data_IF_610672892993
#
_entry.id   IF_610672892993
#
_cell.length_a   1.000
_cell.length_b   1.000
_cell.length_c   1.000
_cell.angle_alpha   90.00
_cell.angle_beta   90.00
_cell.angle_gamma   90.00
#
_symmetry.space_group_name_H-M   'P 1'
#
loop_
_entity.id
_entity.type
_entity.pdbx_description
1 polymer ?
#
# COMPACT_ATOMS: atom_id res chain seq x y z
N UNK A 1 6.59 -1.63 -8.16
CA UNK A 1 5.31 -2.18 -7.89
C UNK A 1 5.32 -2.63 -6.07
N UNK A 2 4.29 -1.58 -5.68
CA UNK A 2 4.37 -1.88 -3.68
C UNK A 2 3.03 -2.48 -3.36
N UNK A 3 3.62 -3.69 -2.87
CA UNK A 3 2.30 -4.04 -2.21
C UNK A 3 1.68 -3.48 -1.10
N UNK A 4 0.46 -4.13 -0.68
CA UNK A 4 -0.17 -3.42 0.60
C UNK A 4 0.10 -4.06 1.80
N UNK A 5 -0.94 -4.05 2.64
CA UNK A 5 -1.61 -5.42 3.79
C UNK A 5 -0.94 -6.70 3.10
N UNK A 6 -0.57 -6.98 4.30
CA UNK A 6 -0.01 -8.53 3.76
C UNK A 6 0.34 -9.21 2.62
N UNK A 7 1.17 -8.18 1.98
CA UNK A 7 1.51 -8.46 0.79
C UNK A 7 3.18 -9.19 0.71
N UNK A 8 3.70 -9.67 -0.11
CA UNK A 8 4.91 -10.71 -0.29
C UNK A 8 5.50 -10.50 -1.39
N UNK A 9 7.06 -11.11 -1.15
CA UNK A 9 7.96 -11.12 -2.42
C UNK A 9 7.89 -12.13 -3.41
N UNK A 10 8.37 -12.36 -4.13
CA UNK A 10 8.25 -13.45 -5.41
C UNK A 10 8.96 -14.21 -4.67
N UNK A 11 9.50 -14.38 -3.69
CA UNK A 11 10.23 -16.04 -3.46
C UNK A 11 9.27 -16.32 -2.21
N UNK A 12 8.43 -15.74 -1.79
CA UNK A 12 7.64 -16.08 -0.60
C UNK A 12 6.38 -17.03 -0.96
N UNK A 13 5.60 -17.42 0.28
CA UNK A 13 4.09 -18.21 -0.83
C UNK A 13 4.40 -19.34 -1.86
N UNK A 14 5.92 -19.86 -1.44
CA UNK A 14 6.04 -21.18 -2.54
C UNK A 14 5.86 -20.47 -4.22
N UNK A 15 6.42 -19.39 -4.40
CA UNK A 15 6.63 -18.82 -5.50
C UNK A 15 5.76 -18.26 -6.13
N UNK A 16 4.19 -17.94 -5.54
CA UNK A 16 3.08 -17.06 -5.64
C UNK A 16 3.73 -15.42 -5.86
N UNK A 17 2.98 -15.15 -6.83
CA UNK A 17 2.93 -13.76 -7.18
C UNK A 17 1.96 -12.81 -6.69
N UNK A 18 2.70 -11.69 -5.50
CA UNK A 18 1.44 -10.98 -5.18
C UNK A 18 0.56 -10.25 -6.39
N UNK A 19 1.78 -9.99 -7.53
CA UNK A 19 1.80 -9.04 -9.01
C UNK A 19 1.62 -10.22 -9.71
N UNK A 20 0.10 -10.86 -9.87
CA UNK A 20 -0.46 -11.77 -11.04
C UNK A 20 -0.50 -13.30 -10.44
N UNK A 21 -0.67 -13.46 -9.14
CA UNK A 21 -0.89 -14.37 -9.03
C UNK A 21 0.06 -16.04 -9.29
N UNK A 22 -0.52 -16.55 -10.20
CA UNK A 22 0.19 -18.10 -10.66
C UNK A 22 1.20 -17.47 -11.98
N UNK A 23 0.79 -16.29 -12.25
CA UNK A 23 1.76 -15.52 -13.44
C UNK A 23 2.42 -14.40 -13.34
N UNK A 24 3.31 -14.52 -13.46
CA UNK A 24 4.03 -12.57 -13.07
C UNK A 24 3.94 -11.83 -14.05
N UNK A 25 2.92 -10.58 -13.60
CA UNK A 25 2.33 -9.55 -13.94
C UNK A 25 3.85 -8.77 -14.28
N UNK A 26 4.68 -8.89 -13.29
CA UNK A 26 6.12 -7.86 -13.56
C UNK A 26 7.02 -8.58 -14.25
N UNK A 27 6.65 -10.30 -14.97
CA UNK A 27 7.29 -10.33 -15.87
C UNK A 27 6.87 -10.28 -17.29
N UNK A 28 5.42 -10.10 -17.44
CA UNK A 28 4.60 -9.67 -18.81
C UNK A 28 4.87 -8.13 -18.81
N UNK A 29 4.93 -7.33 -18.29
CA UNK A 29 5.91 -5.94 -18.40
C UNK A 29 6.71 -5.97 -18.70
N UNK A 30 8.20 -6.92 -18.30
CA UNK A 30 9.71 -6.70 -18.40
C UNK A 30 9.55 -7.49 -20.11
N UNK A 31 8.93 -8.07 -20.55
CA UNK A 31 8.16 -9.07 -21.60
C UNK A 31 8.20 -8.01 -22.90
N UNK A 32 7.14 -6.56 -22.10
CA UNK A 32 6.79 -6.02 -23.09
C UNK A 32 7.60 -4.15 -23.06
N UNK A 33 9.14 -4.69 -22.50
CA UNK A 33 10.13 -3.71 -22.56
C UNK A 33 10.20 -2.74 -21.63
N UNK A 34 9.53 -2.96 -20.45
CA UNK A 34 9.27 -1.85 -19.39
C UNK A 34 10.04 -2.40 -18.58
N UNK A 35 10.97 -1.70 -17.62
CA UNK A 35 11.85 -1.99 -16.53
C UNK A 35 10.86 -1.87 -14.87
N UNK A 36 10.86 -3.18 -14.58
CA UNK A 36 9.91 -3.38 -13.68
C UNK A 36 10.30 -3.48 -12.38
N UNK A 37 10.39 -3.41 -11.16
CA UNK A 37 10.66 -3.84 -9.79
C UNK A 37 9.29 -3.89 -9.02
N UNK A 38 9.59 -5.26 -8.12
CA UNK A 38 8.60 -5.38 -7.15
C UNK A 38 8.79 -5.73 -5.52
N UNK A 39 9.63 -4.41 -5.13
CA UNK A 39 10.41 -4.43 -3.94
C UNK A 39 9.47 -5.52 -2.67
N UNK A 40 9.91 -5.73 -1.65
CA UNK A 40 9.52 -6.53 -0.19
C UNK A 40 9.64 -5.93 0.95
N UNK A 41 8.65 -5.28 1.25
CA UNK A 41 8.72 -4.67 2.60
C UNK A 41 7.28 -5.30 3.95
N UNK A 42 7.30 -4.66 4.75
CA UNK A 42 6.61 -5.03 5.65
C UNK A 42 5.30 -4.79 5.68
N UNK A 43 4.66 -6.44 5.65
CA UNK A 43 3.51 -6.60 5.18
C UNK A 43 2.66 -5.93 5.96
N UNK A 44 2.78 -5.33 7.54
CA UNK A 44 2.19 -5.38 8.61
C UNK A 44 2.76 -3.57 9.30
N UNK A 45 3.66 -3.23 9.06
CA UNK A 45 4.27 -2.31 9.63
C UNK A 45 3.77 -0.87 8.78
N UNK A 46 3.74 0.18 10.03
CA UNK A 46 3.13 1.57 9.17
C UNK A 46 3.76 2.39 7.67
N UNK A 47 3.27 3.32 7.64
CA UNK A 47 3.39 3.71 6.28
C UNK A 47 4.53 4.22 6.13
N UNK A 48 5.14 4.85 7.42
CA UNK A 48 6.15 5.74 7.78
C UNK A 48 7.32 4.09 7.97
N UNK A 49 7.23 3.56 8.51
CA UNK A 49 8.31 2.52 8.35
C UNK A 49 8.67 2.00 6.98
N UNK A 50 6.85 1.42 6.17
CA UNK A 50 7.48 0.78 4.71
C UNK A 50 7.90 1.78 3.96
N UNK A 51 7.67 2.68 4.40
CA UNK A 51 8.45 4.39 3.07
C UNK A 51 9.75 4.10 3.43
N UNK A 52 10.78 4.42 4.66
CA UNK A 52 11.91 4.25 4.82
C UNK A 52 12.15 2.63 4.69
N UNK A 53 11.88 1.83 4.58
CA UNK A 53 11.94 0.14 4.09
C UNK A 53 12.30 0.52 2.37
N UNK A 54 11.31 1.33 1.74
CA UNK A 54 10.97 1.04 0.40
C UNK A 54 12.39 1.54 0.23
N UNK A 55 12.32 2.90 0.14
CA UNK A 55 13.90 3.89 0.43
C UNK A 55 15.32 2.89 0.23
N UNK A 56 15.41 2.24 1.29
CA UNK A 56 16.60 1.37 1.30
C UNK A 56 16.28 0.53 0.30
N UNK A 57 15.49 -0.03 0.43
CA UNK A 57 14.96 -1.20 -0.29
C UNK A 57 15.59 -0.57 -2.62
N UNK A 58 15.12 0.47 -2.48
CA UNK A 58 15.16 0.99 -4.20
C UNK A 58 16.58 1.36 -4.13
N UNK A 59 17.07 2.43 -3.35
CA UNK A 59 18.66 2.96 -3.54
C UNK A 59 19.37 2.40 -2.78
N UNK A 60 19.38 1.27 -2.28
CA UNK A 60 20.21 0.39 -1.32
C UNK A 60 20.91 1.01 0.11
N UNK A 61 21.44 0.43 1.36
CA UNK A 61 21.73 0.17 2.11
C UNK A 61 20.88 -0.30 3.25
N UNK A 62 21.31 0.30 4.49
CA UNK A 62 20.41 -0.07 5.72
C UNK A 62 19.05 1.09 5.92
N UNK A 63 17.89 0.04 6.11
CA UNK A 63 17.06 0.97 6.54
C UNK A 63 17.31 1.85 7.75
N UNK A 64 17.14 3.12 7.98
CA UNK A 64 16.89 3.70 9.08
C UNK A 64 15.44 4.67 9.13
N UNK A 65 14.97 4.11 10.29
CA UNK A 65 13.54 4.69 10.70
C UNK A 65 13.73 6.09 11.15
N UNK A 66 14.33 6.82 11.40
CA UNK A 66 14.66 7.52 12.04
C UNK A 66 15.35 7.59 13.46
N UNK A 67 15.84 8.63 14.34
CA UNK A 67 16.29 8.50 15.65
C UNK A 67 14.66 9.24 16.41
N UNK A 68 14.06 10.27 15.98
CA UNK A 68 13.14 10.61 16.52
C UNK A 68 11.85 9.99 16.66
N UNK A 69 12.02 9.45 15.59
CA UNK A 69 10.59 8.34 15.00
C UNK A 69 10.72 7.28 16.03
N UNK A 70 11.91 6.66 16.09
CA UNK A 70 11.91 5.00 16.89
C UNK A 70 11.92 5.20 18.36
N UNK A 71 12.83 6.61 19.04
CA UNK A 71 12.39 6.73 19.80
C UNK A 71 11.12 7.02 21.00
N UNK A 72 10.54 7.46 19.74
CA UNK A 72 8.75 8.26 20.08
C UNK A 72 7.95 6.73 20.32
N UNK A 73 8.20 5.73 19.32
CA UNK A 73 7.48 4.75 19.08
C UNK A 73 8.15 3.05 19.54
N UNK A 74 9.01 3.49 20.33
CA UNK A 74 9.75 2.45 20.67
C UNK A 74 10.38 1.40 20.56
N UNK A 75 10.71 1.50 19.01
CA UNK A 75 11.95 0.51 18.59
C UNK A 75 13.25 0.81 18.13
N UNK A 76 13.55 -0.72 17.48
CA UNK A 76 15.28 -0.34 16.92
C UNK A 76 14.61 0.82 15.53
N UNK A 77 15.98 1.46 15.59
CA UNK A 77 16.38 2.23 14.56
C UNK A 77 16.33 2.03 13.13
N UNK A 78 17.39 1.02 13.56
CA UNK A 78 17.93 0.35 12.47
C UNK A 78 17.45 -0.50 11.78
N UNK A 79 17.02 -1.25 10.63
CA UNK A 79 15.91 -2.18 10.11
C UNK A 79 17.06 -2.79 9.16
N UNK A 80 16.83 -3.81 8.14
CA UNK A 80 17.45 -4.65 7.50
C UNK A 80 18.22 -3.69 6.06
N UNK A 81 18.79 -4.46 5.88
CA UNK A 81 20.06 -3.80 4.71
C UNK A 81 19.76 -4.58 3.22
N UNK A 82 19.60 -3.37 2.21
CA UNK A 82 19.64 -4.05 0.65
C UNK A 82 20.69 -3.73 0.17
N UNK A 83 20.51 -4.77 -0.90
CA UNK A 83 21.73 -4.07 -1.96
C UNK A 83 21.56 -2.89 -3.27
N UNK A 84 20.18 -2.80 -3.32
CA UNK A 84 19.25 -1.45 -3.86
C UNK A 84 19.27 -2.08 -5.21
N UNK A 85 17.63 -2.09 -5.32
CA UNK A 85 17.18 -2.42 -6.88
C UNK A 85 17.55 -1.13 -8.00
N UNK A 86 18.04 -0.47 -7.50
CA UNK A 86 17.99 0.82 -8.49
C UNK A 86 18.89 2.18 -7.49
N UNK A 87 20.52 1.45 -7.42
CA UNK A 87 21.47 2.76 -6.79
C UNK A 87 21.65 3.47 -7.44
N UNK A 88 21.28 4.32 -8.82
CA UNK A 88 21.16 4.84 -9.54
C UNK A 88 20.42 6.12 -9.42
N UNK A 89 19.11 5.21 -8.53
CA UNK A 89 18.15 6.36 -8.35
C UNK A 89 18.06 7.42 -7.84
N UNK A 90 17.92 9.21 -8.30
CA UNK A 90 18.36 10.51 -7.81
C UNK A 90 19.24 10.67 -8.46
N UNK A 91 20.29 9.85 -9.03
CA UNK A 91 21.68 10.89 -9.91
C UNK A 91 21.28 11.35 -11.21
N UNK A 92 21.96 12.47 -11.19
CA UNK A 92 21.79 12.91 -12.67
C UNK A 92 22.34 12.04 -13.78
N UNK A 93 21.74 11.63 -14.69
CA UNK A 93 22.64 10.67 -15.99
C UNK A 93 23.36 11.51 -16.80
N UNK A 94 23.52 10.76 -17.99
CA UNK A 94 24.42 11.34 -18.74
C UNK A 94 24.10 12.49 -19.90
N UNK A 95 22.44 12.34 -19.90
CA UNK A 95 21.70 13.16 -20.72
C UNK A 95 21.17 14.76 -19.71
N UNK A 96 21.93 14.75 -18.33
CA UNK A 96 21.64 15.99 -17.18
C UNK A 96 20.18 15.26 -16.76
N UNK A 97 19.79 14.68 -17.41
CA UNK A 97 18.26 14.33 -16.51
C UNK A 97 18.44 13.90 -15.13
N UNK A 98 17.84 13.58 -14.03
CA UNK A 98 17.33 13.40 -13.12
C UNK A 98 17.01 11.34 -13.20
N UNK A 99 17.45 10.73 -12.61
CA UNK A 99 17.28 9.41 -12.84
C UNK A 99 15.96 9.49 -11.57
N UNK A 100 14.40 9.66 -12.17
CA UNK A 100 13.33 9.11 -11.15
C UNK A 100 13.39 7.70 -11.87
N UNK A 101 11.91 7.85 -10.83
CA UNK A 101 10.92 6.36 -11.00
C UNK A 101 9.34 6.50 -11.15
N UNK A 102 8.36 5.79 -11.98
CA UNK A 102 7.38 5.58 -11.07
C UNK A 102 7.03 4.79 -10.00
N UNK A 103 6.01 5.22 -9.46
CA UNK A 103 5.43 4.27 -8.13
C UNK A 103 3.95 3.90 -8.69
N UNK A 104 3.94 2.65 -8.36
CA UNK A 104 2.63 2.03 -8.35
C UNK A 104 2.59 1.19 -7.27
N UNK A 105 1.59 1.54 -6.64
CA UNK A 105 0.97 0.76 -4.95
C UNK A 105 -0.15 0.28 -4.92
N UNK A 106 -0.66 -0.81 -4.60
CA UNK A 106 -1.68 -1.24 -4.40
C UNK A 106 -2.35 -1.41 -2.95
N UNK A 107 -3.63 -1.18 -3.05
CA UNK A 107 -4.01 -1.39 -1.23
C UNK A 107 -3.24 -0.09 -0.55
N UNK A 108 -2.62 -1.31 0.75
CA UNK A 108 -1.58 -0.03 1.82
C UNK A 108 -0.09 0.54 0.97
N UNK A 109 0.03 0.24 0.21
CA UNK A 109 1.05 0.53 -1.02
C UNK A 109 0.81 1.75 -1.31
N UNK A 110 -0.33 2.27 -1.77
CA UNK A 110 -0.67 3.51 -2.10
C UNK A 110 -0.40 4.66 -1.21
N UNK A 111 -0.82 4.28 0.32
CA UNK A 111 -0.63 5.32 1.25
C UNK A 111 1.55 4.96 1.62
N UNK A 112 1.63 4.25 1.39
CA UNK A 112 3.48 4.44 1.48
C UNK A 112 4.02 5.07 0.84
N UNK A 113 3.68 4.80 -1.32
CA UNK A 113 4.23 5.50 -1.82
C UNK A 113 4.00 6.94 -1.65
N UNK A 114 3.01 7.44 -0.95
CA UNK A 114 2.50 8.87 -0.95
C UNK A 114 3.83 9.06 0.46
N UNK A 115 3.89 8.59 1.20
CA UNK A 115 4.98 8.89 2.29
C UNK A 115 6.02 9.22 1.98
N UNK A 116 6.64 8.00 0.95
CA UNK A 116 7.93 8.39 0.48
C UNK A 116 8.06 9.42 -0.29
N UNK A 117 7.22 9.56 -1.18
CA UNK A 117 7.49 11.35 -2.09
C UNK A 117 7.28 12.40 -0.89
N UNK A 118 6.71 12.37 -0.01
CA UNK A 118 6.23 13.32 1.04
C UNK A 118 7.98 13.68 1.97
N UNK A 119 8.56 12.40 1.98
CA UNK A 119 9.91 12.38 3.13
C UNK A 119 10.97 12.33 2.10
N UNK A 120 10.53 12.55 0.75
CA UNK A 120 11.15 12.80 -0.24
C UNK A 120 11.76 14.42 -0.75
N UNK A 121 10.58 14.76 -1.07
CA UNK A 121 10.42 16.34 -0.97
C UNK A 121 10.72 17.06 0.25
N UNK A 122 10.10 16.57 1.77
CA UNK A 122 10.30 17.65 2.65
C UNK A 122 10.81 17.28 3.71
N UNK A 123 11.39 16.01 3.70
CA UNK A 123 12.06 15.23 4.77
C UNK A 123 11.26 15.08 5.86
N UNK A 124 11.97 15.11 7.27
CA UNK A 124 11.20 15.24 8.26
C UNK A 124 12.05 16.26 9.54
N UNK A 125 10.86 17.77 9.95
CA UNK A 125 11.78 18.42 10.86
C UNK A 125 12.24 18.08 12.04
N UNK A 126 11.18 16.85 12.90
CA UNK A 126 11.67 16.53 13.70
C UNK A 126 13.02 16.00 13.87
N UNK A 127 13.20 15.01 12.43
CA UNK A 127 14.40 13.67 12.50
C UNK A 127 15.79 14.63 12.17
N UNK A 128 15.34 15.75 11.73
CA UNK A 128 16.59 16.75 11.61
C UNK A 128 16.61 17.47 12.71
N UNK A 129 16.19 18.01 13.61
CA UNK A 129 15.97 18.32 15.17
C UNK A 129 16.58 17.52 15.83
N UNK A 130 16.47 16.36 15.86
CA UNK A 130 16.67 15.26 17.30
C UNK A 130 18.29 14.64 16.56
N UNK A 131 18.24 14.73 15.39
CA UNK A 131 19.22 13.75 14.78
C UNK A 131 20.41 14.60 14.07
N UNK A 132 22.26 14.31 14.63
CA UNK A 132 23.06 14.91 14.31
C UNK A 132 22.83 15.00 12.47
N UNK A 133 23.43 15.87 12.08
CA UNK A 133 23.13 15.92 10.26
C UNK A 133 24.63 14.77 9.83
N UNK A 134 25.23 14.38 10.69
CA UNK A 134 26.48 12.89 9.98
C UNK A 134 25.75 12.09 10.34
N UNK A 135 24.31 11.77 11.25
CA UNK A 135 23.94 10.28 11.12
C UNK A 135 22.72 10.58 10.61
N UNK A 136 22.10 11.61 10.14
CA UNK A 136 20.84 11.49 9.99
C UNK A 136 20.70 10.68 8.37
N UNK A 137 19.70 9.75 8.29
CA UNK A 137 19.58 9.86 7.29
C UNK A 137 18.91 10.65 5.91
N UNK A 138 20.01 10.26 4.44
CA UNK A 138 19.64 11.12 3.62
C UNK A 138 17.59 11.21 3.04
N UNK A 139 16.90 10.64 3.72
CA UNK A 139 15.79 10.52 3.21
C UNK A 139 15.15 11.63 4.13
N UNK A 140 15.07 11.90 4.96
CA UNK A 140 15.11 12.96 6.00
C UNK A 140 15.52 14.89 6.10
N UNK A 141 16.25 14.59 4.69
CA UNK A 141 17.03 15.83 4.37
C UNK A 141 15.76 16.41 3.76
N UNK A 142 14.98 16.27 2.94
CA UNK A 142 14.02 16.67 1.65
C UNK A 142 14.88 16.95 0.13
N UNK A 143 14.34 17.63 -0.40
CA UNK A 143 14.54 18.44 -1.64
C UNK A 143 14.67 17.19 -2.50
N UNK A 144 14.26 16.24 -2.93
CA UNK A 144 14.49 14.92 -3.52
C UNK A 144 13.06 15.03 -4.42
N UNK A 145 13.40 15.70 -5.94
CA UNK A 145 12.34 15.28 -7.12
C UNK A 145 12.98 13.88 -7.92
N UNK A 146 12.59 12.81 -7.32
CA UNK A 146 13.29 11.23 -7.03
C UNK A 146 11.88 10.36 -8.27
N UNK A 147 10.58 10.72 -7.70
CA UNK A 147 9.65 10.46 -8.37
C UNK A 147 8.96 11.49 -9.61
N UNK A 148 8.44 10.46 -10.25
CA UNK A 148 8.00 11.37 -11.51
C UNK A 148 6.46 10.75 -11.69
N UNK A 149 5.75 9.88 -11.37
CA UNK A 149 4.82 9.50 -11.10
C UNK A 149 4.27 8.45 -9.86
N UNK A 150 2.96 8.62 -9.21
CA UNK A 150 2.33 8.16 -8.57
C UNK A 150 1.18 7.64 -8.65
N UNK A 151 0.79 5.64 -9.41
CA UNK A 151 -0.20 5.85 -9.53
C UNK A 151 -0.92 4.58 -7.86
N UNK A 152 -2.11 4.98 -7.72
CA UNK A 152 -2.51 3.88 -6.78
C UNK A 152 -3.38 3.00 -7.14
N UNK A 153 -4.24 2.12 -7.08
CA UNK A 153 -4.82 0.99 -7.06
C UNK A 153 -5.33 0.46 -6.06
N UNK A 154 -6.71 0.91 -6.24
CA UNK A 154 -7.42 0.12 -4.43
C UNK A 154 -6.92 0.54 -3.19
N UNK A 155 -6.23 1.88 -3.11
CA UNK A 155 -5.73 2.48 -2.11
C UNK A 155 -6.55 3.18 -0.95
N UNK A 156 -6.71 2.57 0.41
CA UNK A 156 -7.31 3.43 1.33
C UNK A 156 -6.62 4.82 1.48
N UNK A 157 -6.70 5.64 0.75
CA UNK A 157 -6.60 7.06 1.06
C UNK A 157 -7.36 7.41 2.35
N UNK A 158 -8.95 7.52 2.46
CA UNK A 158 -9.32 8.14 3.87
C UNK A 158 -9.51 6.59 4.75
N UNK A 159 -8.90 5.76 4.21
CA UNK A 159 -8.90 4.36 5.55
C UNK A 159 -9.68 3.60 5.12
N UNK A 160 -10.46 2.52 5.88
CA UNK A 160 -11.34 1.26 5.56
C UNK A 160 -12.08 1.35 6.94
N UNK A 161 -13.62 1.49 6.73
CA UNK A 161 -14.53 0.67 7.70
C UNK A 161 -14.15 -0.32 8.02
N UNK A 162 -13.79 -1.21 7.58
CA UNK A 162 -13.47 -2.75 7.73
C UNK A 162 -12.34 -2.66 8.98
N UNK A 163 -11.69 -1.83 9.33
CA UNK A 163 -11.16 -1.26 10.67
C UNK A 163 -12.07 -0.99 11.67
N UNK A 164 -13.09 -0.76 11.76
CA UNK A 164 -13.77 -0.33 13.06
C UNK A 164 -14.78 -1.13 13.00
N UNK A 165 -14.72 -2.55 12.55
CA UNK A 165 -14.71 -3.83 12.99
C UNK A 165 -13.90 -4.28 13.89
N UNK A 166 -14.10 -3.51 15.47
CA UNK A 166 -13.16 -3.79 16.46
C UNK A 166 -12.24 -5.44 16.38
N UNK A 167 -11.94 -5.81 15.19
CA UNK A 167 -11.14 -7.18 15.35
C UNK A 167 -9.59 -6.73 16.22
N UNK A 168 -9.01 -7.77 16.80
CA UNK A 168 -7.80 -7.71 16.87
C UNK A 168 -6.80 -7.71 15.79
N UNK A 169 -5.22 -8.16 15.80
CA UNK A 169 -5.20 -8.62 13.85
C UNK A 169 -5.34 -9.88 13.56
N UNK A 170 -5.11 -10.83 14.64
CA UNK A 170 -6.23 -12.20 14.71
C UNK A 170 -6.30 -12.51 13.58
N UNK A 171 -8.00 -12.21 13.69
CA UNK A 171 -9.47 -12.26 13.05
C UNK A 171 -8.72 -11.87 11.51
N UNK A 172 -7.91 -10.83 11.14
CA UNK A 172 -7.72 -10.68 9.86
C UNK A 172 -6.48 -11.05 8.90
N UNK A 173 -5.75 -11.92 10.03
CA UNK A 173 -4.39 -13.01 9.63
C UNK A 173 -5.14 -14.65 9.67
N UNK A 174 -6.38 -14.67 10.02
CA UNK A 174 -7.25 -15.86 9.94
C UNK A 174 -7.67 -15.78 8.55
N UNK A 175 -8.24 -14.77 8.26
CA UNK A 175 -8.69 -14.05 6.81
C UNK A 175 -7.87 -14.67 5.94
N UNK A 176 -6.49 -13.61 5.94
CA UNK A 176 -5.25 -13.92 5.03
C UNK A 176 -5.00 -15.14 4.86
N UNK A 177 -4.69 -16.01 5.58
CA UNK A 177 -4.14 -17.20 5.47
C UNK A 177 -5.19 -18.60 4.83
N UNK A 178 -6.50 -17.92 5.31
CA UNK A 178 -7.88 -18.92 5.07
C UNK A 178 -8.21 -18.45 3.09
N UNK A 179 -7.75 -17.60 2.61
CA UNK A 179 -7.44 -16.97 1.50
C UNK A 179 -7.01 -17.75 1.14
N UNK A 180 -5.50 -17.75 1.38
CA UNK A 180 -3.88 -18.52 0.82
C UNK A 180 -4.78 -19.79 0.82
N UNK A 181 -4.87 -20.61 1.46
CA UNK A 181 -5.35 -21.73 1.63
C UNK A 181 -6.05 -21.89 0.66
N UNK A 182 -7.62 -21.45 0.07
CA UNK A 182 -8.48 -21.79 -1.43
C UNK A 182 -7.93 -21.64 -2.29
N UNK A 183 -6.99 -20.73 -2.56
CA UNK A 183 -5.78 -20.36 -3.75
C UNK A 183 -5.27 -21.41 -4.00
N UNK A 184 -4.72 -22.02 -3.07
CA UNK A 184 -3.83 -23.22 -2.85
C UNK A 184 -3.94 -24.33 -1.97
N UNK A 185 -4.88 -25.03 -2.06
CA UNK A 185 -5.40 -25.95 -0.95
C UNK A 185 -3.90 -26.76 -0.45
N UNK A 186 -2.59 -26.53 -0.69
CA UNK A 186 -1.45 -26.55 0.11
C UNK A 186 -0.92 -25.49 1.01
N UNK A 187 -1.30 -24.74 0.80
CA UNK A 187 -1.18 -23.57 2.28
C UNK A 187 -1.57 -23.59 3.08
N UNK A 188 -0.67 -23.68 4.29
CA UNK A 188 -1.41 -23.90 5.82
C UNK A 188 -0.52 -22.84 6.50
N UNK A 189 -0.96 -22.56 7.71
CA UNK A 189 0.13 -21.79 8.48
C UNK A 189 1.36 -22.22 8.90
N UNK A 190 1.56 -24.22 8.95
CA UNK A 190 2.79 -24.59 9.18
C UNK A 190 3.59 -24.38 8.39
N UNK A 191 3.37 -24.07 7.12
CA UNK A 191 4.23 -23.81 5.75
C UNK A 191 4.24 -22.30 4.88
N UNK A 192 3.19 -21.40 5.67
CA UNK A 192 2.76 -20.60 4.63
C UNK A 192 4.39 -19.40 5.08
N UNK A 193 5.50 -19.60 5.52
CA UNK A 193 6.27 -19.11 5.42
C UNK A 193 6.86 -17.92 4.51
N UNK A 194 5.88 -16.76 5.56
CA UNK A 194 5.61 -15.51 4.93
C UNK A 194 6.47 -14.82 6.38
N UNK A 195 7.39 -13.82 5.81
CA UNK A 195 8.10 -13.25 6.55
C UNK A 195 7.24 -11.47 6.79
N UNK A 196 7.02 -11.68 8.32
CA UNK A 196 6.90 -10.08 8.41
C UNK A 196 7.00 -9.02 9.02
N UNK A 197 8.70 -9.81 8.14
CA UNK A 197 9.50 -8.45 8.69
C UNK A 197 9.46 -7.42 9.76
N UNK A 198 9.15 -7.65 10.89
CA UNK A 198 8.66 -6.96 12.42
C UNK A 198 10.10 -7.11 13.20
N UNK A 199 11.27 -7.19 12.27
CA UNK A 199 12.77 -6.89 12.83
C UNK A 199 12.70 -5.40 13.83
N UNK A 200 12.67 -4.56 13.69
CA UNK A 200 12.53 -3.38 14.33
C UNK A 200 11.57 -3.44 15.87
N UNK A 201 10.90 -4.65 16.12
CA UNK A 201 10.12 -4.67 16.94
C UNK A 201 10.78 -5.81 17.92
N UNK A 202 11.77 -6.60 17.23
CA UNK A 202 12.13 -7.78 17.99
C UNK A 202 11.47 -9.01 17.63
N UNK A 203 10.74 -9.07 16.67
CA UNK A 203 9.92 -10.17 16.37
C UNK A 203 10.22 -10.92 14.82
N UNK A 204 11.83 -11.18 14.90
CA UNK A 204 12.17 -12.10 13.66
C UNK A 204 12.07 -13.55 14.02
N UNK A 205 12.04 -14.46 13.21
CA UNK A 205 11.49 -15.95 13.17
C UNK A 205 13.09 -16.12 14.03
N UNK A 206 12.66 -17.07 15.33
CA UNK A 206 14.11 -17.15 15.85
C UNK A 206 14.57 -18.55 15.33
N UNK A 207 15.69 -19.00 14.96
CA UNK A 207 16.31 -20.29 14.96
C UNK A 207 15.93 -21.44 15.30
N UNK A 208 16.08 -22.48 14.95
CA UNK A 208 14.98 -23.78 15.53
C UNK A 208 13.23 -23.44 15.52
N UNK A 209 12.64 -22.04 15.69
CA UNK A 209 11.52 -21.68 15.55
C UNK A 209 10.28 -22.30 14.73
N UNK A 210 9.19 -23.35 14.62
CA UNK A 210 8.33 -23.57 14.08
C UNK A 210 7.26 -22.31 13.45
N UNK A 211 7.00 -22.35 12.10
CA UNK A 211 6.24 -21.16 11.43
C UNK A 211 5.07 -21.00 12.67
N UNK A 212 4.60 -22.10 13.06
CA UNK A 212 3.45 -21.61 13.67
C UNK A 212 3.56 -20.86 15.16
N UNK A 213 4.27 -21.57 15.77
CA UNK A 213 5.05 -21.05 16.67
C UNK A 213 5.19 -19.43 16.69
N UNK A 214 6.17 -18.99 15.30
CA UNK A 214 6.48 -17.89 15.11
C UNK A 214 5.21 -17.06 14.49
N UNK A 215 4.57 -17.28 14.17
CA UNK A 215 3.18 -16.61 13.62
C UNK A 215 2.48 -16.55 15.19
N UNK A 216 1.82 -17.70 15.91
CA UNK A 216 1.41 -17.34 17.04
C UNK A 216 1.87 -16.45 17.90
N UNK A 217 3.26 -16.35 18.03
CA UNK A 217 3.86 -14.90 18.42
C UNK A 217 3.69 -13.42 18.04
N UNK A 218 3.59 -13.25 16.60
CA UNK A 218 3.37 -12.40 16.12
C UNK A 218 1.93 -12.08 16.34
N UNK A 219 0.92 -12.65 16.69
CA UNK A 219 -0.14 -12.81 16.11
C UNK A 219 -0.79 -12.00 17.81
N UNK A 220 -0.14 -13.04 18.85
CA UNK A 220 -0.15 -12.69 20.52
C UNK A 220 0.84 -11.74 20.55
N UNK A 221 1.44 -10.58 20.20
CA UNK A 221 2.28 -9.67 20.68
C UNK A 221 1.33 -8.66 20.95
N UNK A 222 1.75 -7.86 21.87
CA UNK A 222 1.34 -6.97 22.74
C UNK A 222 1.69 -5.68 21.87
N UNK A 223 2.09 -5.35 20.87
CA UNK A 223 2.51 -4.23 19.57
C UNK A 223 1.17 -3.75 19.50
N UNK A 224 -0.10 -4.62 19.07
CA UNK A 224 -1.09 -4.40 18.23
C UNK A 224 -2.02 -3.44 19.14
N UNK A 225 -1.62 -3.36 20.51
CA UNK A 225 -2.41 -2.74 21.34
C UNK A 225 -1.66 -1.71 22.04
N UNK A 226 -0.40 -1.08 21.66
CA UNK A 226 0.53 -0.24 22.43
C UNK A 226 0.60 0.73 21.38
N UNK A 227 0.79 0.55 20.35
CA UNK A 227 1.11 1.51 19.35
C UNK A 227 0.45 1.80 18.38
N UNK A 228 0.59 2.98 17.96
CA UNK A 228 0.12 3.33 16.73
C UNK A 228 0.80 3.33 15.27
N UNK A 229 2.25 2.77 15.55
CA UNK A 229 3.40 2.35 14.37
C UNK A 229 2.95 1.32 14.10
N UNK A 230 1.73 0.83 13.85
CA UNK A 230 1.50 -0.27 12.54
C UNK A 230 0.52 0.00 11.41
N UNK A 231 0.22 -1.17 10.36
CA UNK A 231 -0.93 -0.71 9.55
C UNK A 231 -2.22 -0.67 10.35
N UNK A 232 -2.64 -1.43 10.93
CA UNK A 232 -3.81 -1.60 11.86
C UNK A 232 -4.08 -0.21 12.74
N UNK A 233 -3.13 0.94 12.22
CA UNK A 233 -3.79 2.19 12.67
C UNK A 233 -4.04 3.03 11.77
N UNK A 234 -2.95 2.96 10.68
CA UNK A 234 -2.96 3.84 9.55
C UNK A 234 -3.90 3.21 8.61
N UNK A 235 -4.67 2.38 8.45
CA UNK A 235 -5.91 1.82 7.50
C UNK A 235 -6.85 2.19 8.34
N UNK A 236 -7.37 2.91 9.89
CA UNK A 236 -8.07 3.22 9.96
C UNK A 236 -8.06 4.22 9.19
N UNK A 237 -9.66 4.85 9.35
CA UNK A 237 -10.00 6.20 9.11
C UNK A 237 -9.79 7.08 9.28
N UNK A 238 -9.42 7.25 10.71
CA UNK A 238 -8.55 8.01 11.76
C UNK A 238 -7.27 8.06 11.23
N UNK A 239 -6.43 7.46 11.13
CA UNK A 239 -4.87 6.83 11.09
C UNK A 239 -4.57 7.70 9.58
N UNK A 240 -5.26 7.10 8.37
CA UNK A 240 -5.28 7.82 7.53
C UNK A 240 -5.66 9.26 7.12
N UNK A 241 -6.70 9.44 8.07
CA UNK A 241 -6.74 11.09 8.20
C UNK A 241 -5.48 11.80 9.04
N UNK A 242 -4.82 11.18 10.16
CA UNK A 242 -3.69 11.74 10.51
C UNK A 242 -2.34 11.53 9.29
N UNK A 243 -2.53 10.82 8.74
CA UNK A 243 -1.38 10.72 7.49
C UNK A 243 -1.51 12.04 6.34
N UNK A 244 -2.94 12.07 6.24
CA UNK A 244 -3.94 12.73 5.14
C UNK A 244 -2.94 14.40 5.81
N UNK A 245 -3.34 14.46 6.77
CA UNK A 245 -3.17 15.99 7.32
C UNK A 245 -1.39 16.80 6.79
N UNK A 246 -0.17 16.03 7.07
CA UNK A 246 0.93 16.32 6.46
C UNK A 246 1.29 15.14 4.58
N UNK A 247 0.78 14.15 4.90
CA UNK A 247 1.69 13.83 3.22
C UNK A 247 0.31 14.24 2.42
N UNK A 248 1.33 15.30 1.46
CA UNK A 248 0.60 15.95 0.64
C UNK A 248 0.72 15.56 -1.37
N UNK A 249 0.07 15.86 -2.16
CA UNK A 249 0.37 16.09 -3.28
C UNK A 249 1.74 16.91 -3.87
N UNK A 250 2.67 16.54 -4.32
CA UNK A 250 3.61 16.69 -4.16
C UNK A 250 3.34 18.20 -6.07
N UNK A 251 3.85 18.94 -6.03
CA UNK A 251 3.80 20.32 -7.45
C UNK A 251 4.57 19.44 -8.43
N UNK A 252 5.41 18.64 -8.37
CA UNK A 252 6.25 17.97 -9.25
C UNK A 252 6.15 16.46 -9.70
N UNK A 253 4.83 15.92 -9.13
CA UNK A 253 4.69 14.35 -9.12
C UNK A 253 3.31 14.38 -10.00
N UNK A 254 3.08 13.35 -10.84
CA UNK A 254 2.06 12.88 -11.77
C UNK A 254 1.10 12.17 -10.81
N UNK A 255 -0.09 12.13 -10.25
CA UNK A 255 -0.55 11.05 -9.31
C UNK A 255 -1.99 10.59 -9.95
N UNK A 256 -1.67 9.77 -9.93
CA UNK A 256 -3.37 8.37 -10.52
C UNK A 256 -4.28 7.61 -9.83
N UNK A 257 -4.82 7.27 -9.95
CA UNK A 257 -5.68 6.42 -9.35
C UNK A 257 -6.77 5.23 -10.03
N UNK A 258 -6.22 4.55 -9.91
CA UNK A 258 -7.98 3.57 -10.66
C UNK A 258 -8.50 2.73 -9.23
N UNK A 259 -9.80 2.57 -8.97
CA UNK A 259 -10.49 2.22 -8.50
C UNK A 259 -11.24 0.42 -8.52
N UNK A 260 -11.43 -0.35 -7.53
CA UNK A 260 -12.29 -0.96 -7.75
C UNK A 260 -13.59 -1.06 -7.49
N UNK A 261 -14.35 -1.57 -7.85
CA UNK A 261 -15.84 -1.45 -6.99
C UNK A 261 -16.94 -3.44 -8.11
N UNK A 262 -17.09 -4.02 -6.81
CA UNK A 262 -17.61 -5.21 -6.73
C UNK A 262 -18.64 -5.15 -5.65
N UNK A 263 -19.32 -4.30 -5.83
CA UNK A 263 -20.44 -3.92 -5.55
C UNK A 263 -22.19 -3.76 -6.16
N UNK A 264 -23.38 -3.83 -6.04
CA UNK A 264 -24.44 -3.32 -6.59
C UNK A 264 -25.05 -2.79 -5.34
N UNK A 265 -26.37 -1.43 -5.80
CA UNK A 265 -27.30 -1.45 -4.82
C UNK A 265 -28.25 -2.40 -4.71
N UNK A 266 -29.24 -2.96 -4.01
CA UNK A 266 -30.15 -3.84 -3.37
C UNK A 266 -31.21 -2.73 -3.52
N UNK A 267 -31.91 -3.17 -4.03
CA UNK A 267 -33.23 -2.75 -4.78
C UNK A 267 -34.34 -2.30 -3.65
N UNK A 268 -34.44 -2.88 -2.48
CA UNK A 268 -34.75 -2.71 -1.32
C UNK A 268 -34.50 -1.59 -0.42
N UNK A 269 -33.43 -2.27 -0.09
CA UNK A 269 -32.74 -1.61 1.34
C UNK A 269 -31.90 -0.42 1.08
N UNK A 270 -31.42 -0.26 -0.56
CA UNK A 270 -30.13 0.73 -0.91
C UNK A 270 -29.07 1.00 -0.85
N UNK A 271 -28.74 -0.44 0.50
CA UNK A 271 -27.08 -0.63 0.94
C UNK A 271 -26.58 -1.57 -0.29
N UNK A 272 -25.14 -1.42 -0.38
CA UNK A 272 -24.51 -1.76 -1.23
C UNK A 272 -24.22 -3.33 -0.82
N UNK A 273 -24.48 -4.52 -1.79
CA UNK A 273 -24.00 -5.88 -1.38
C UNK A 273 -23.22 -6.32 -2.46
N UNK A 274 -21.98 -7.43 -1.80
CA UNK A 274 -21.02 -7.81 -3.28
C UNK A 274 -21.56 -8.63 -4.67
N UNK A 275 -21.42 -8.04 -5.54
CA UNK A 275 -21.36 -9.23 -6.72
C UNK A 275 -21.42 -10.41 -6.37
N UNK A 276 -21.80 -11.46 -7.38
CA UNK A 276 -22.21 -12.93 -7.01
C UNK A 276 -20.23 -13.28 -7.65
N UNK A 277 -19.60 -12.72 -8.09
CA UNK A 277 -18.33 -12.52 -8.55
C UNK A 277 -17.31 -12.50 -7.78
N UNK A 278 -17.49 -11.96 -6.57
CA UNK A 278 -16.25 -11.45 -4.87
C UNK A 278 -16.34 -12.26 -4.43
N UNK A 279 -14.09 -12.58 -4.48
CA UNK A 279 -14.11 -13.46 -3.78
C UNK A 279 -14.98 -13.75 -2.34
N UNK A 280 -15.28 -15.43 -2.20
CA UNK A 280 -16.17 -15.44 -0.87
C UNK A 280 -15.46 -14.86 0.98
N UNK A 281 -13.79 -14.87 1.07
CA UNK A 281 -13.27 -14.51 2.05
C UNK A 281 -13.72 -12.68 2.42
N UNK A 282 -14.12 -11.84 1.43
CA UNK A 282 -14.44 -10.50 0.90
C UNK A 282 -15.80 -10.17 1.58
N UNK A 283 -17.21 -11.44 1.16
CA UNK A 283 -18.23 -11.11 1.58
C UNK A 283 -18.53 -10.24 2.58
N UNK A 284 -18.36 -10.95 4.01
CA UNK A 284 -18.56 -10.32 5.06
C UNK A 284 -18.44 -9.18 5.50
N UNK A 285 -17.21 -8.41 5.32
CA UNK A 285 -16.13 -7.10 4.74
C UNK A 285 -17.48 -6.33 3.94
N UNK A 286 -17.29 -6.68 2.57
CA UNK A 286 -18.36 -5.88 2.06
C UNK A 286 -19.60 -5.47 2.11
N UNK A 287 -20.36 -6.55 2.80
CA UNK A 287 -21.78 -5.96 3.19
C UNK A 287 -21.61 -5.32 4.42
N UNK A 288 -20.77 -5.42 5.65
CA UNK A 288 -20.62 -4.60 6.79
C UNK A 288 -20.11 -3.12 5.91
N UNK A 289 -19.55 -3.12 5.16
CA UNK A 289 -18.68 -1.32 4.39
C UNK A 289 -20.26 -1.28 4.16
N UNK A 290 -21.10 -1.92 2.68
CA UNK A 290 -22.23 -1.75 2.37
C UNK A 290 -23.36 -1.35 3.01
N UNK A 291 -23.15 -0.99 4.65
CA UNK A 291 -24.46 -0.66 5.09
C UNK A 291 -24.00 0.10 6.58
N UNK A 292 -22.66 0.38 6.57
CA UNK A 292 -22.16 1.03 7.68
C UNK A 292 -22.04 2.12 7.62
N UNK A 293 -22.44 2.80 8.65
CA UNK A 293 -22.34 4.38 9.19
C UNK A 293 -21.58 4.76 10.14
N UNK A 294 -21.12 5.77 10.32
CA UNK A 294 -20.38 6.48 11.71
C UNK A 294 -20.66 7.97 11.70
N UNK A 295 -21.13 8.61 12.90
CA UNK A 295 -21.27 9.36 13.08
C UNK A 295 -21.00 10.16 14.27
N UNK A 296 -19.70 9.33 15.23
CA UNK A 296 -19.46 9.60 16.40
C UNK A 296 -18.60 11.25 16.31
N UNK A 297 -18.63 12.14 17.50
CA UNK A 297 -18.00 12.99 17.22
C UNK A 297 -16.66 13.23 17.64
N UNK A 298 -15.33 13.36 17.01
CA UNK A 298 -14.27 13.30 16.39
C UNK A 298 -13.58 12.39 15.39
N UNK A 299 -14.83 11.44 15.06
CA UNK A 299 -13.94 9.89 14.02
C UNK A 299 -13.85 11.02 13.00
N UNK A 300 -13.91 10.29 11.88
CA UNK A 300 -14.18 10.10 10.71
C UNK A 300 -15.60 9.88 9.95
N UNK A 301 -16.33 10.52 9.28
CA UNK A 301 -17.73 10.70 9.19
C UNK A 301 -18.11 9.65 8.25
N UNK A 302 -18.72 8.57 8.22
CA UNK A 302 -18.92 7.60 7.06
C UNK A 302 -20.52 7.74 7.11
N UNK A 303 -20.58 7.86 6.11
CA UNK A 303 -22.49 7.89 5.43
C UNK A 303 -22.88 7.33 4.03
N UNK A 304 -23.58 6.95 3.42
CA UNK A 304 -23.87 5.93 2.71
C UNK A 304 -23.22 6.43 1.16
N UNK A 305 -22.34 7.48 0.72
CA UNK A 305 -21.37 7.89 0.11
C UNK A 305 -19.82 6.72 0.17
N UNK A 306 -20.02 6.21 1.86
CA UNK A 306 -18.49 4.95 1.94
C UNK A 306 -19.15 3.62 0.75
N UNK A 307 -20.61 3.68 1.14
CA UNK A 307 -21.14 2.11 0.45
C UNK A 307 -20.68 1.27 -0.52
N UNK A 308 -20.19 2.04 -1.86
CA UNK A 308 -20.00 1.10 -2.59
C UNK A 308 -18.19 0.52 -2.49
N UNK A 309 -18.11 -0.62 -2.78
CA UNK A 309 -16.61 -1.19 -1.82
C UNK A 309 -16.39 -2.12 -3.07
N UNK A 310 -15.00 -2.55 -2.93
CA UNK A 310 -14.26 -3.90 -3.54
C UNK A 310 -14.13 -4.70 -2.54
N UNK A 311 -14.79 -4.91 -1.30
CA UNK A 311 -14.64 -5.92 -0.39
C UNK A 311 -13.60 -5.53 0.77
N UNK A 312 -12.78 -4.67 0.51
CA UNK A 312 -11.74 -4.09 1.78
C UNK A 312 -12.05 -2.94 1.84
N UNK A 313 -12.23 -2.13 0.59
CA UNK A 313 -11.69 -0.47 0.51
C UNK A 313 -12.95 0.29 -0.15
N UNK A 314 -13.83 1.10 0.78
CA UNK A 314 -14.53 2.10 -0.72
C UNK A 314 -13.95 2.40 -1.73
N UNK A 315 -15.01 2.49 -2.35
CA UNK A 315 -14.33 3.31 -4.20
C UNK A 315 -14.17 4.70 -3.27
N UNK A 316 -15.34 5.52 -2.10
CA UNK A 316 -15.10 6.80 -2.93
C UNK A 316 -13.61 7.27 -1.53
N UNK A 317 -12.92 5.87 -0.89
CA UNK A 317 -11.59 6.34 -0.18
C UNK A 317 -10.50 6.00 -1.34
N UNK A 318 -11.00 5.16 -2.10
CA UNK A 318 -10.29 5.05 -3.04
C UNK A 318 -9.61 6.22 -4.22
N UNK A 319 -10.57 7.15 -4.11
CA UNK A 319 -10.13 7.88 -5.61
C UNK A 319 -8.91 9.24 -4.91
N UNK A 320 -9.18 9.54 -4.02
CA UNK A 320 -8.21 10.63 -3.01
C UNK A 320 -8.04 10.85 -2.02
N UNK A 321 -7.37 11.10 -1.68
CA UNK A 321 -7.16 11.60 0.33
C UNK A 321 -8.21 12.75 0.29
N UNK A 322 -9.00 12.98 0.84
CA UNK A 322 -9.81 13.92 1.47
C UNK A 322 -10.43 14.16 3.13
N UNK A 323 -10.17 13.45 4.04
CA UNK A 323 -10.23 13.21 5.11
C UNK A 323 -9.12 13.96 5.66
N UNK A 324 -8.75 14.91 6.09
CA UNK A 324 -7.42 16.32 6.71
C UNK A 324 -6.84 16.55 5.44
N UNK A 325 -7.23 16.45 4.75
CA UNK A 325 -6.48 16.36 3.28
C UNK A 325 -6.81 17.93 2.36
N UNK A 326 -5.80 18.74 1.67
CA UNK A 326 -5.98 19.87 0.83
C UNK A 326 -5.93 19.24 -1.13
N UNK A 327 -5.46 17.97 -0.88
CA UNK A 327 -5.33 17.62 -2.36
C UNK A 327 -6.68 17.37 -2.99
N UNK A 328 -6.25 18.06 -4.71
CA UNK A 328 -7.42 17.89 -5.51
C UNK A 328 -7.76 16.96 -6.73
N UNK A 329 -9.02 16.82 -7.01
CA UNK A 329 -8.99 15.55 -8.04
C UNK A 329 -9.46 16.45 -9.29
N UNK A 330 -8.84 15.72 -10.17
CA UNK A 330 -9.63 15.67 -11.43
C UNK A 330 -9.79 14.65 -12.58
N UNK A 331 -10.52 14.44 -13.01
CA UNK A 331 -11.15 13.41 -14.04
C UNK A 331 -9.94 13.38 -15.00
N UNK A 332 -9.15 11.99 -14.92
CA UNK A 332 -8.41 11.90 -15.95
C UNK A 332 -9.47 11.37 -17.44
N UNK A 333 -8.58 12.01 -18.45
CA UNK A 333 -9.74 12.12 -20.23
C UNK A 333 -8.52 11.46 -20.81
N UNK A 334 -7.22 12.06 -21.19
CA UNK A 334 -6.45 11.81 -22.11
C UNK A 334 -4.78 12.04 -21.61
N UNK A 335 -3.52 11.43 -22.04
CA UNK A 335 -2.33 11.66 -21.95
C UNK A 335 -1.74 12.98 -21.75
N UNK A 336 -2.56 13.40 -22.92
CA UNK A 336 -2.07 15.23 -23.28
C UNK A 336 -2.86 16.13 -22.07
N UNK A 337 -3.08 15.94 -21.36
CA UNK A 337 -4.20 16.93 -20.40
C UNK A 337 -4.24 16.28 -18.88
N UNK A 338 -2.74 15.14 -18.78
CA UNK A 338 -2.61 15.09 -17.14
C UNK A 338 -1.89 16.31 -16.07
N UNK A 339 -1.88 16.67 -15.15
CA UNK A 339 -2.04 17.55 -14.34
C UNK A 339 -0.76 17.03 -13.66
N UNK A 340 0.27 18.02 -12.98
CA UNK A 340 1.54 17.37 -11.91
C UNK A 340 0.42 18.19 -10.54
N UNK A 341 1.07 17.73 -9.06
CA UNK A 341 0.38 18.26 -8.10
C UNK A 341 -1.38 17.94 -7.73
N UNK A 342 -1.81 16.98 -9.11
CA UNK A 342 -3.03 16.52 -8.41
C UNK A 342 -3.11 14.89 -9.04
N UNK A 343 -4.52 14.87 -8.44
CA UNK A 343 -5.13 13.52 -8.36
C UNK A 343 -5.78 13.11 -9.74
N UNK A 344 -5.30 13.00 -11.05
CA UNK A 344 -5.94 12.28 -11.92
C UNK A 344 -6.43 10.92 -12.00
N UNK A 345 -7.91 11.08 -11.20
CA UNK A 345 -8.82 9.75 -11.41
C UNK A 345 -9.43 8.98 -12.68
N UNK A 346 -8.32 8.24 -13.22
CA UNK A 346 -8.63 6.99 -14.24
C UNK A 346 -9.75 6.38 -14.28
N UNK A 347 -10.07 5.73 -13.75
CA UNK A 347 -11.67 4.75 -13.56
C UNK A 347 -11.70 3.89 -12.54
N UNK A 348 -12.97 3.75 -12.48
CA UNK A 348 -13.94 2.58 -11.75
C UNK A 348 -13.21 1.09 -12.30
N UNK A 349 -12.60 0.43 -12.01
CA UNK A 349 -12.59 -1.02 -12.62
C UNK A 349 -14.06 -1.79 -11.93
N UNK A 350 -14.58 -1.83 -12.69
CA UNK A 350 -16.16 -2.77 -12.09
C UNK A 350 -16.42 -4.36 -11.80
N UNK A 351 -17.34 -4.97 -11.19
CA UNK A 351 -17.20 -6.19 -10.96
C UNK A 351 -15.67 -6.84 -10.70
N UNK A 352 -15.06 -6.32 -10.17
CA UNK A 352 -13.19 -6.74 -9.82
C UNK A 352 -13.30 -6.19 -8.23
N UNK A 353 -13.31 -7.18 -7.10
CA UNK A 353 -12.73 -7.03 -6.17
C UNK A 353 -11.19 -6.74 -6.03
N UNK A 354 -10.83 -6.43 -4.70
CA UNK A 354 -9.47 -6.18 -3.60
C UNK A 354 -8.24 -6.91 -4.30
N UNK A 355 -8.79 -8.28 -4.24
CA UNK A 355 -7.98 -9.65 -4.22
C UNK A 355 -7.50 -9.38 -5.74
N UNK A 356 -8.77 -9.67 -6.79
CA UNK A 356 -8.56 -9.67 -8.11
C UNK A 356 -8.14 -8.50 -8.99
N UNK A 357 -7.76 -7.51 -8.89
CA UNK A 357 -7.16 -6.71 -9.45
C UNK A 357 -5.89 -7.23 -9.26
N UNK A 358 -4.84 -7.52 -8.49
CA UNK A 358 -3.10 -8.21 -8.44
C UNK A 358 -3.71 -9.51 -8.53
N UNK A 359 -4.25 -10.34 -8.17
CA UNK A 359 -4.17 -11.91 -8.51
C UNK A 359 -4.74 -12.49 -9.77
N UNK A 360 -5.49 -11.74 -10.33
CA UNK A 360 -5.75 -12.17 -11.41
C UNK A 360 -6.76 -13.53 -11.52
N UNK A 361 -7.15 -14.01 -10.07
CA UNK A 361 -8.30 -15.23 -10.26
C UNK A 361 -9.24 -15.35 -11.41
N UNK A 362 -9.54 -14.13 -11.82
CA UNK A 362 -10.58 -14.03 -13.35
C UNK A 362 -10.67 -13.17 -14.08
N UNK A 363 -11.05 -13.42 -15.04
CA UNK A 363 -10.49 -12.14 -16.43
C UNK A 363 -9.25 -11.65 -16.48
N UNK A 364 -8.41 -12.50 -16.38
CA UNK A 364 -6.69 -12.38 -16.55
C UNK A 364 -6.50 -11.26 -17.57
N UNK A 365 -6.63 -11.67 -18.86
CA UNK A 365 -6.58 -10.64 -20.10
C UNK A 365 -6.86 -9.78 -19.91
N UNK A 366 -7.92 -9.08 -19.31
CA UNK A 366 -8.29 -7.71 -19.38
C UNK A 366 -7.91 -7.14 -18.04
N UNK A 367 -7.62 -7.89 -17.08
CA UNK A 367 -6.77 -7.44 -16.14
C UNK A 367 -5.52 -6.56 -16.17
N UNK A 368 -4.71 -7.99 -17.14
CA UNK A 368 -3.20 -7.52 -17.66
C UNK A 368 -3.23 -6.32 -18.76
N UNK A 369 -4.52 -6.31 -19.10
CA UNK A 369 -4.45 -4.78 -20.23
C UNK A 369 -4.49 -3.65 -19.61
N UNK A 370 -5.37 -3.93 -18.21
CA UNK A 370 -5.46 -2.37 -17.38
C UNK A 370 -3.79 -1.90 -16.64
N UNK A 371 -3.25 -2.93 -16.09
CA UNK A 371 -1.66 -2.86 -16.47
C UNK A 371 -0.73 -2.32 -17.73
N UNK A 372 -0.28 -2.80 -18.58
CA UNK A 372 -0.58 -2.51 -20.13
C UNK A 372 -0.59 -0.90 -20.43
N UNK A 373 -2.06 -0.62 -20.20
CA UNK A 373 -2.52 0.61 -20.75
C UNK A 373 -1.88 1.57 -19.44
N UNK A 374 -1.91 1.51 -18.48
CA UNK A 374 -1.45 1.71 -17.31
C UNK A 374 0.21 2.60 -17.48
N UNK A 375 1.25 1.45 -17.77
CA UNK A 375 2.41 1.53 -18.25
C UNK A 375 2.71 2.03 -19.95
N UNK A 376 1.92 2.38 -20.92
CA UNK A 376 1.76 3.18 -21.52
C UNK A 376 1.71 4.41 -21.04
N UNK A 377 0.97 4.75 -20.62
CA UNK A 377 0.44 6.14 -19.56
C UNK A 377 1.64 6.58 -19.31
N UNK A 378 2.30 5.63 -17.93
CA UNK A 378 3.41 6.23 -17.50
C UNK A 378 4.41 6.88 -17.84
N UNK A 379 5.15 5.52 -19.26
CA UNK A 379 5.84 6.05 -20.26
C UNK A 379 5.79 6.92 -21.33
N UNK A 380 4.56 7.78 -21.71
CA UNK A 380 4.36 8.71 -22.40
C UNK A 380 3.90 9.93 -21.43
N UNK A 381 4.07 10.23 -20.39
CA UNK A 381 4.05 11.42 -19.59
C UNK A 381 4.52 12.51 -19.83
N UNK A 382 4.24 13.98 -19.65
CA UNK A 382 5.53 14.97 -20.10
C UNK A 382 6.41 15.35 -19.49
N UNK A 383 7.62 15.58 -19.46
CA UNK A 383 8.55 15.40 -19.35
C UNK A 383 8.72 17.01 -18.14
#
# INVERSE_FOLDING_TARGET
MVHGLFGWGNDELNGKNYWGGSESLRQKLIDKGYQVYTPTIGPVSSNWDRACELYAYIKGGTVDYGEAHSKKFGHSRYGRTYPGIYPSWGNISNSKDIQKIHLIGHSMGGQTIRTLAELLKNGSTEERTITSKKNLSPLFLGNKSWVDSITTIATPHDGSQEAHLKYGLEPLVHQFVAMLAVENNAITIDNLNLDFQLDQWGLKRNSGESYRNYFDRIIKSNIWKKTNDLSVWDLTPEGARELNTWVKAQDDIYYFSLVCEDTHEDGITHHQIPDKNMHPILIPSSIFMGCYTNNKQGDVAIDKTWWKNDGIVSVISAICPRAGSTDKMVYYNNSAHVQKGVWNYIKSIKSVDHLKVVQMTENRPALEQEFFDLAQILNNLPI
#
